data_IF_640677488440
#
_entry.id   IF_640677488440
#
_cell.length_a   1.000
_cell.length_b   1.000
_cell.length_c   1.000
_cell.angle_alpha   90.00
_cell.angle_beta   90.00
_cell.angle_gamma   90.00
#
_symmetry.space_group_name_H-M   'P 1'
#
loop_
_entity.id
_entity.type
_entity.pdbx_description
1 polymer ?
#
# COMPACT_ATOMS: atom_id res chain seq x y z
N UNK A 1 9.33 9.45 19.09
CA UNK A 1 9.44 9.14 17.83
C UNK A 1 9.50 7.67 17.07
N UNK A 2 8.56 7.02 17.85
CA UNK A 2 8.28 5.59 17.65
C UNK A 2 8.12 4.90 16.35
N UNK A 3 7.22 5.68 15.79
CA UNK A 3 6.36 5.30 14.27
C UNK A 3 7.20 5.25 13.12
N UNK A 4 8.04 5.85 13.30
CA UNK A 4 9.33 5.56 12.07
C UNK A 4 9.76 4.11 11.81
N UNK A 5 9.94 3.28 12.84
CA UNK A 5 10.31 2.13 12.80
C UNK A 5 9.61 0.71 12.33
N UNK A 6 8.60 1.10 13.46
CA UNK A 6 7.66 -0.04 13.17
C UNK A 6 6.59 -0.06 11.77
N UNK A 7 6.75 -1.33 11.09
CA UNK A 7 5.53 -1.20 9.92
C UNK A 7 4.31 -1.01 9.87
N UNK A 8 3.38 -0.42 9.73
CA UNK A 8 1.81 -0.83 9.87
C UNK A 8 1.56 -1.42 8.77
N UNK A 9 0.46 -2.58 9.28
CA UNK A 9 -0.29 -3.40 8.47
C UNK A 9 -1.69 -1.94 7.40
N UNK A 10 -1.39 -1.64 6.45
CA UNK A 10 -2.37 -1.52 5.67
C UNK A 10 -3.12 -2.59 5.00
N UNK A 11 -4.62 -2.62 4.78
CA UNK A 11 -5.70 -3.57 3.83
C UNK A 11 -6.07 -2.66 2.96
N UNK A 12 -5.65 -3.14 1.96
CA UNK A 12 -6.29 -2.63 0.11
C UNK A 12 -7.30 -3.20 -0.54
N UNK A 13 -8.61 -2.51 -0.24
CA UNK A 13 -9.80 -3.12 -1.00
C UNK A 13 -9.88 -2.39 -2.48
N UNK A 14 -10.20 -3.63 -3.17
CA UNK A 14 -10.25 -3.26 -4.92
C UNK A 14 -11.69 -2.57 -4.85
N UNK A 15 -12.04 -1.68 -5.41
CA UNK A 15 -13.43 -1.47 -6.32
C UNK A 15 -14.39 -2.48 -6.63
N UNK A 16 -15.26 -2.51 -5.98
CA UNK A 16 -16.34 -3.57 -6.29
C UNK A 16 -15.61 -5.15 -6.00
N UNK A 17 -14.89 -5.04 -4.82
CA UNK A 17 -14.16 -6.19 -4.47
C UNK A 17 -13.33 -7.40 -5.67
N UNK A 18 -13.18 -6.13 -6.61
CA UNK A 18 -12.27 -7.57 -7.75
C UNK A 18 -11.50 -7.97 -7.41
N UNK A 19 -10.59 -7.87 -5.89
CA UNK A 19 -9.46 -8.37 -5.93
C UNK A 19 -9.60 -8.67 -4.44
N UNK A 20 -9.59 -9.81 -3.60
CA UNK A 20 -9.70 -10.12 -2.42
C UNK A 20 -8.75 -8.86 -1.71
N UNK A 21 -8.91 -8.46 -0.60
CA UNK A 21 -8.20 -7.58 0.49
C UNK A 21 -7.01 -7.71 0.18
N UNK A 22 -6.16 -7.28 -0.23
CA UNK A 22 -4.99 -6.89 -0.03
C UNK A 22 -3.50 -6.11 1.17
N UNK A 23 -3.47 -7.24 2.08
CA UNK A 23 -2.26 -6.96 3.03
C UNK A 23 -1.25 -6.60 2.83
N UNK A 24 -0.80 -5.13 2.64
CA UNK A 24 0.89 -4.51 2.95
C UNK A 24 1.35 -4.43 3.90
N UNK A 25 2.62 -4.48 4.20
CA UNK A 25 3.32 -3.56 5.46
C UNK A 25 4.02 -2.26 4.62
N UNK A 26 4.03 -1.23 5.38
CA UNK A 26 4.53 0.18 4.90
C UNK A 26 4.50 0.75 6.57
N UNK A 27 5.37 1.90 5.91
CA UNK A 27 5.54 3.04 7.14
C UNK A 27 4.74 4.06 7.39
N UNK A 28 4.36 4.37 8.45
CA UNK A 28 3.74 6.27 8.25
C UNK A 28 4.17 7.25 7.90
N UNK A 29 5.73 7.02 8.09
CA UNK A 29 6.47 8.29 7.23
C UNK A 29 6.57 8.42 5.84
N UNK A 30 5.66 7.11 5.14
CA UNK A 30 5.89 7.34 3.81
C UNK A 30 4.56 8.26 3.27
N UNK A 31 4.90 9.17 1.81
CA UNK A 31 4.14 9.71 1.10
C UNK A 31 3.11 8.67 0.93
N UNK A 32 1.75 9.16 0.01
CA UNK A 32 1.23 8.86 -0.57
C UNK A 32 1.62 8.12 -1.23
N UNK A 33 2.69 9.02 -2.57
CA UNK A 33 3.28 9.11 -3.90
C UNK A 33 4.52 7.88 -3.43
N UNK A 34 4.90 7.72 -2.56
CA UNK A 34 6.00 6.79 -2.26
C UNK A 34 4.72 5.77 -2.33
N UNK A 35 3.89 5.37 -1.38
CA UNK A 35 3.03 4.25 -1.30
C UNK A 35 2.59 3.81 -2.31
N UNK A 36 1.83 4.82 -3.40
CA UNK A 36 1.47 4.18 -5.26
C UNK A 36 2.64 3.59 -5.80
N UNK A 37 3.92 4.00 -5.44
CA UNK A 37 5.12 3.41 -6.41
C UNK A 37 5.04 2.39 -5.65
N UNK A 38 5.23 2.15 -4.44
CA UNK A 38 4.92 0.45 -3.59
C UNK A 38 4.58 0.01 -4.55
N UNK A 39 3.17 0.18 -4.47
CA UNK A 39 1.85 -0.66 -4.94
C UNK A 39 1.95 -0.73 -6.41
N UNK A 40 2.66 0.17 -7.25
CA UNK A 40 2.93 -0.68 -8.62
C UNK A 40 3.42 -1.86 -9.12
N UNK A 41 4.71 -2.27 -7.69
CA UNK A 41 5.27 -2.81 -7.78
C UNK A 41 4.65 -4.95 -7.12
N UNK A 42 4.16 -4.44 -5.98
CA UNK A 42 3.35 -5.99 -5.46
C UNK A 42 2.00 -5.81 -5.60
N UNK A 43 1.39 -4.49 -5.91
CA UNK A 43 0.07 -5.21 -6.24
C UNK A 43 0.02 -6.22 -7.03
N UNK A 44 -1.33 -7.00 -7.54
CA UNK A 44 -1.62 -8.10 -8.84
C UNK A 44 -1.99 -7.04 -9.66
N UNK A 45 -2.53 -6.35 -9.65
CA UNK A 45 -3.00 -5.33 -10.91
C UNK A 45 -1.63 -4.50 -11.84
N UNK A 46 -1.02 -3.96 -10.61
CA UNK A 46 0.45 -3.35 -11.17
C UNK A 46 -0.30 -1.75 -11.61
N UNK A 47 -1.16 -0.77 -10.73
CA UNK A 47 -1.48 -0.27 -11.45
C UNK A 47 -0.56 1.00 -11.27
N UNK A 48 -1.06 2.10 -12.62
CA UNK A 48 -0.16 3.41 -13.20
C UNK A 48 0.10 3.68 -11.54
N UNK A 49 1.24 4.44 -11.12
CA UNK A 49 1.50 5.19 -10.25
C UNK A 49 1.23 6.90 -11.23
N UNK A 50 -0.51 7.66 -11.15
CA UNK A 50 -0.07 8.57 -12.13
C UNK A 50 0.31 10.32 -10.75
#
# INVERSE_FOLDING_TARGET
>A
RESETIPVTLIIKAPNQKYSDQTISCFLNWTVGKLKMHLSNVYPSKPVSV
#
